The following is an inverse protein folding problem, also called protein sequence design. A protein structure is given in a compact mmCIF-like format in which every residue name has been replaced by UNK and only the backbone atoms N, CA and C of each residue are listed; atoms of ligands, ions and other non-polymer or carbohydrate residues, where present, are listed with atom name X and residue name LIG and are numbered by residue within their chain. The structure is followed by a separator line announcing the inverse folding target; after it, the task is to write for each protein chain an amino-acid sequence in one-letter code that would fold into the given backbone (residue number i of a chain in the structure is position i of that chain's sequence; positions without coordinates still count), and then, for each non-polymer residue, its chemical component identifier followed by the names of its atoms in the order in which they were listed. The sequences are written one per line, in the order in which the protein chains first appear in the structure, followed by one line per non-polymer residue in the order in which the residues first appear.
data_IF_634165897833
#
_entry.id   IF_634165897833
#
_cell.length_a   1.000
_cell.length_b   1.000
_cell.length_c   1.000
_cell.angle_alpha   90.00
_cell.angle_beta   90.00
_cell.angle_gamma   90.00
#
_symmetry.space_group_name_H-M   'P 1'
#
loop_
_entity.id
_entity.type
_entity.pdbx_description
1 polymer ?
#
# COMPACT_ATOMS: atom_id res chain seq x y z
N UNK A 1 8.10 -15.93 7.84
CA UNK A 1 9.46 -15.07 7.44
C UNK A 1 9.64 -15.28 5.95
N UNK A 2 10.44 -14.41 5.11
CA UNK A 2 10.96 -14.66 3.43
C UNK A 2 12.29 -15.70 3.36
N UNK A 3 11.70 -16.29 2.69
CA UNK A 3 13.09 -17.54 2.67
C UNK A 3 14.33 -17.11 1.70
N UNK A 4 15.48 -17.44 1.62
CA UNK A 4 16.53 -16.63 1.03
C UNK A 4 16.32 -17.07 -1.08
N UNK A 5 15.21 -17.67 -0.85
CA UNK A 5 14.73 -18.26 -2.42
C UNK A 5 13.59 -18.68 -2.51
N UNK A 6 12.88 -18.61 -3.32
CA UNK A 6 11.76 -19.43 -3.48
C UNK A 6 11.68 -20.05 -5.44
N UNK A 7 11.62 -20.84 -5.11
CA UNK A 7 11.28 -21.97 -6.28
C UNK A 7 10.15 -22.52 -6.82
N UNK A 8 9.09 -21.99 -7.40
CA UNK A 8 7.80 -22.25 -6.97
C UNK A 8 7.07 -22.55 -8.73
N UNK A 9 5.98 -23.42 -8.58
CA UNK A 9 5.38 -23.41 -10.42
C UNK A 9 3.68 -23.51 -9.64
N UNK A 10 3.65 -22.07 -9.90
CA UNK A 10 2.01 -21.31 -9.39
C UNK A 10 1.20 -21.25 -10.65
N UNK A 11 1.68 -20.96 -11.86
CA UNK A 11 1.07 -21.03 -13.46
C UNK A 11 -0.40 -21.53 -13.23
N UNK A 12 -1.13 -21.91 -12.19
CA UNK A 12 -2.74 -22.12 -12.58
C UNK A 12 -2.96 -21.88 -11.55
N UNK A 13 -2.45 -20.94 -10.32
CA UNK A 13 -3.08 -20.44 -9.52
C UNK A 13 -3.69 -18.87 -10.26
N UNK A 14 -5.23 -19.16 -9.79
CA UNK A 14 -6.23 -17.83 -9.92
C UNK A 14 -6.12 -16.70 -8.90
N UNK A 15 -5.66 -16.95 -7.47
CA UNK A 15 -6.14 -16.15 -6.26
C UNK A 15 -4.86 -16.71 -5.73
N UNK A 16 -4.00 -15.55 -5.18
CA UNK A 16 -3.03 -15.86 -3.96
C UNK A 16 -3.18 -14.75 -2.85
N UNK A 17 -3.47 -15.06 -1.82
CA UNK A 17 -3.36 -14.49 -0.48
C UNK A 17 -2.15 -14.48 0.22
N UNK A 18 -1.42 -13.70 -0.01
CA UNK A 18 0.10 -13.20 1.04
C UNK A 18 0.28 -12.68 2.20
N UNK A 19 0.67 -13.30 3.62
CA UNK A 19 1.22 -12.78 4.45
C UNK A 19 2.87 -12.95 5.00
N UNK A 20 3.25 -12.49 4.60
CA UNK A 20 4.97 -12.64 4.40
C UNK A 20 5.03 -11.52 6.01
N UNK A 21 6.35 -12.03 5.90
CA UNK A 21 7.09 -11.56 6.91
C UNK A 21 8.42 -11.26 7.22
N UNK A 22 9.40 -10.20 7.03
CA UNK A 22 10.58 -10.51 7.17
C UNK A 22 11.17 -10.57 8.57
N UNK A 23 12.44 -11.00 8.17
CA UNK A 23 13.02 -11.41 9.58
C UNK A 23 13.71 -10.45 9.95
N UNK A 24 13.40 -9.31 11.06
CA UNK A 24 14.15 -8.96 11.35
C UNK A 24 15.26 -9.55 13.08
N UNK A 25 16.16 -9.38 12.61
CA UNK A 25 17.25 -9.97 13.95
C UNK A 25 16.40 -9.79 14.92
N UNK A 26 16.64 -10.42 15.83
CA UNK A 26 17.00 -9.91 17.55
C UNK A 26 17.77 -8.91 18.13
N UNK A 27 17.11 -7.83 18.60
CA UNK A 27 17.38 -6.52 19.23
C UNK A 27 17.97 -7.03 20.61
N UNK A 28 19.53 -7.25 20.62
CA UNK A 28 20.48 -8.09 21.70
C UNK A 28 20.40 -6.58 22.92
N UNK A 29 19.11 -6.68 23.29
CA UNK A 29 18.88 -5.89 24.37
C UNK A 29 19.75 -5.78 26.05
N UNK A 30 20.99 -6.59 25.76
CA UNK A 30 21.70 -6.20 26.76
C UNK A 30 23.22 -6.04 26.46
N UNK A 31 22.87 -4.44 26.75
CA UNK A 31 24.42 -3.38 26.72
C UNK A 31 23.90 -2.75 27.74
N UNK A 32 23.86 -2.90 29.20
CA UNK A 32 23.98 -2.30 30.19
C UNK A 32 25.83 -2.00 29.81
N UNK A 33 26.06 -1.06 29.83
CA UNK A 33 27.57 -0.12 30.65
C UNK A 33 27.10 1.26 30.43
N UNK A 34 27.38 1.57 31.21
CA UNK A 34 28.07 3.76 31.57
C UNK A 34 28.71 4.34 30.63
N UNK A 35 28.83 5.60 30.97
CA UNK A 35 29.56 6.32 30.49
C UNK A 35 30.27 7.03 29.34
N UNK A 36 30.39 8.55 28.97
CA UNK A 36 30.74 9.55 28.22
C UNK A 36 32.12 8.98 27.30
N UNK A 37 31.83 9.48 26.31
CA UNK A 37 32.95 10.61 25.45
C UNK A 37 32.36 10.17 23.44
N UNK A 38 32.66 11.59 23.20
CA UNK A 38 32.31 11.95 21.77
C UNK A 38 33.67 11.17 21.18
N UNK A 39 33.65 10.89 19.86
CA UNK A 39 34.23 11.26 18.30
C UNK A 39 32.95 10.90 17.30
N UNK A 40 33.43 12.11 15.97
CA UNK A 40 33.00 11.97 14.48
C UNK A 40 32.12 10.71 14.11
N UNK A 41 31.03 11.45 13.80
CA UNK A 41 30.25 10.71 13.02
C UNK A 41 30.45 10.25 11.78
N UNK A 42 31.26 8.92 11.58
CA UNK A 42 31.74 8.33 10.07
C UNK A 42 30.21 7.53 9.80
N UNK A 43 29.55 7.77 8.94
CA UNK A 43 27.94 7.33 8.93
C UNK A 43 28.53 6.14 8.30
N UNK A 44 28.50 5.23 8.46
CA UNK A 44 27.55 3.82 8.46
C UNK A 44 26.25 3.54 8.93
N UNK A 45 25.50 4.11 8.27
CA UNK A 45 24.24 3.31 8.57
C UNK A 45 24.23 1.89 8.44
N UNK A 46 24.54 0.86 9.66
CA UNK A 46 24.28 -0.59 9.16
C UNK A 46 22.85 -0.32 8.81
N UNK A 47 23.23 -0.95 6.97
CA UNK A 47 21.99 -1.65 6.37
C UNK A 47 21.44 -2.77 6.85
N UNK A 48 20.70 -2.82 7.76
CA UNK A 48 20.41 -4.28 8.23
C UNK A 48 20.15 -5.31 6.92
N UNK A 49 20.90 -6.72 7.19
CA UNK A 49 21.09 -7.04 5.96
C UNK A 49 19.23 -7.52 6.10
N UNK A 50 18.99 -6.93 5.08
CA UNK A 50 17.36 -7.40 3.94
C UNK A 50 17.54 -8.88 4.28
N UNK A 51 17.39 -9.62 4.87
CA UNK A 51 16.99 -11.18 4.84
C UNK A 51 15.80 -11.57 3.93
N UNK A 52 15.85 -12.08 2.63
CA UNK A 52 15.85 -12.52 1.87
C UNK A 52 15.04 -12.31 0.52
N UNK A 53 14.43 -13.40 -0.50
CA UNK A 53 14.50 -12.73 -1.98
C UNK A 53 12.94 -13.11 -2.86
N UNK A 54 11.69 -12.73 -2.44
CA UNK A 54 10.38 -13.10 -2.57
C UNK A 54 10.58 -12.95 -4.38
N UNK A 55 11.76 -12.38 -5.25
CA UNK A 55 11.24 -12.31 -7.10
C UNK A 55 11.04 -13.81 -7.19
N UNK A 56 11.47 -14.67 -6.91
CA UNK A 56 11.03 -15.78 -7.49
C UNK A 56 9.54 -16.24 -6.75
N UNK A 57 8.94 -15.99 -6.18
CA UNK A 57 7.41 -15.65 -5.64
C UNK A 57 6.73 -15.25 -6.00
N UNK A 58 7.42 -13.64 -6.49
CA UNK A 58 6.10 -12.89 -6.93
C UNK A 58 6.31 -12.78 -8.60
N UNK A 59 7.30 -13.42 -9.04
CA UNK A 59 7.04 -13.98 -10.83
C UNK A 59 6.31 -15.24 -10.80
N UNK A 60 6.11 -16.21 -10.06
CA UNK A 60 5.09 -17.31 -9.61
C UNK A 60 3.68 -17.17 -9.79
N UNK A 61 3.67 -15.82 -9.26
CA UNK A 61 2.28 -15.41 -9.10
C UNK A 61 1.70 -14.17 -10.05
N UNK A 62 2.52 -14.14 -10.09
CA UNK A 62 2.54 -12.92 -11.69
C UNK A 62 1.07 -13.13 -12.99
N UNK A 63 0.33 -14.34 -12.48
CA UNK A 63 -0.48 -14.55 -13.68
C UNK A 63 -1.90 -14.91 -12.67
N UNK A 64 -1.33 -14.56 -11.85
CA UNK A 64 -2.94 -14.35 -10.71
C UNK A 64 -4.35 -13.28 -11.27
N UNK A 65 -5.55 -13.56 -11.28
CA UNK A 65 -6.79 -12.55 -11.23
C UNK A 65 -6.68 -12.16 -10.32
N UNK A 66 -6.50 -12.40 -9.11
CA UNK A 66 -6.67 -12.28 -7.62
C UNK A 66 -5.23 -11.80 -6.75
N UNK A 67 -5.33 -11.26 -6.17
CA UNK A 67 -4.11 -11.09 -5.34
C UNK A 67 -4.24 -9.85 -3.72
N UNK A 68 -3.99 -11.05 -2.80
CA UNK A 68 -4.34 -10.37 -1.54
C UNK A 68 -2.82 -9.83 -0.62
N UNK A 69 -2.45 -8.59 -0.10
CA UNK A 69 -1.09 -8.46 0.16
C UNK A 69 -1.89 -8.16 2.17
N UNK A 70 -0.89 -8.87 3.11
CA UNK A 70 -1.25 -8.26 4.23
C UNK A 70 -0.08 -6.83 4.02
N UNK A 71 -0.32 -5.87 5.46
CA UNK A 71 0.52 -4.59 5.62
C UNK A 71 2.03 -4.64 5.44
N UNK A 72 2.48 -6.31 6.04
CA UNK A 72 4.44 -6.90 5.84
C UNK A 72 4.57 -7.23 4.79
N UNK A 73 3.15 -7.88 4.02
CA UNK A 73 3.45 -8.33 2.82
C UNK A 73 3.92 -6.87 1.67
N UNK A 74 3.74 -6.28 1.71
CA UNK A 74 3.89 -4.50 1.07
C UNK A 74 5.42 -4.07 1.74
N UNK A 75 5.67 -4.31 2.33
CA UNK A 75 6.91 -4.00 2.50
C UNK A 75 8.15 -4.77 2.69
N UNK A 76 7.84 -6.39 2.30
CA UNK A 76 8.37 -7.56 2.20
C UNK A 76 8.96 -7.10 0.36
N UNK A 77 7.63 -7.32 0.13
CA UNK A 77 7.67 -6.71 -1.77
C UNK A 77 8.48 -5.62 -2.00
N UNK A 78 8.22 -4.46 -1.01
CA UNK A 78 9.62 -3.32 -1.35
C UNK A 78 10.60 -3.64 -0.85
N UNK A 79 11.17 -4.28 0.22
CA UNK A 79 12.54 -4.43 0.47
C UNK A 79 13.02 -5.51 -0.70
N UNK A 80 12.42 -6.98 -0.21
CA UNK A 80 12.95 -7.84 -0.96
C UNK A 80 12.93 -8.49 -2.66
N UNK A 81 12.08 -7.87 -3.16
CA UNK A 81 11.76 -7.91 -4.68
C UNK A 81 12.80 -7.08 -5.84
N UNK A 82 13.55 -7.33 -5.97
CA UNK A 82 14.47 -7.48 -6.86
C UNK A 82 13.81 -6.53 -8.45
N UNK A 83 13.14 -7.78 -8.68
CA UNK A 83 12.34 -7.54 -9.96
C UNK A 83 10.69 -8.14 -9.97
N UNK A 84 10.08 -7.04 -9.76
CA UNK A 84 8.73 -7.03 -10.01
C UNK A 84 8.44 -7.06 -11.87
N UNK A 85 7.08 -8.70 -11.74
CA UNK A 85 6.80 -8.62 -12.71
C UNK A 85 5.29 -7.86 -13.34
N UNK A 86 5.32 -7.93 -14.64
CA UNK A 86 3.85 -6.95 -15.16
C UNK A 86 2.75 -8.70 -14.71
N UNK A 87 1.73 -8.40 -14.08
CA UNK A 87 0.61 -8.73 -13.81
C UNK A 87 -0.58 -8.75 -14.85
N UNK A 88 -0.25 -9.35 -15.60
CA UNK A 88 -1.15 -8.99 -17.30
C UNK A 88 -2.72 -9.70 -16.84
N UNK A 89 -3.13 -10.50 -15.67
CA UNK A 89 -4.13 -11.20 -15.60
C UNK A 89 -4.61 -10.66 -14.65
N UNK A 90 -4.09 -9.88 -13.57
CA UNK A 90 -4.83 -9.13 -12.34
C UNK A 90 -5.70 -7.99 -12.23
N UNK A 91 -6.63 -8.94 -12.10
CA UNK A 91 -7.91 -8.12 -12.17
C UNK A 91 -8.37 -7.18 -10.33
N UNK A 92 -7.78 -7.75 -9.68
CA UNK A 92 -8.29 -7.64 -7.90
C UNK A 92 -6.98 -7.29 -7.68
N UNK A 93 -6.70 -5.92 -6.65
CA UNK A 93 -5.58 -6.12 -5.86
C UNK A 93 -5.87 -5.81 -4.34
N UNK A 94 -5.87 -6.42 -3.46
CA UNK A 94 -6.41 -6.36 -1.90
C UNK A 94 -4.97 -5.99 -1.46
N UNK A 95 -4.81 -5.29 -0.32
CA UNK A 95 -3.87 -5.02 0.42
C UNK A 95 -4.79 -4.68 1.95
N UNK A 96 -3.56 -4.77 2.81
CA UNK A 96 -3.91 -4.43 4.25
C UNK A 96 -3.12 -3.26 4.40
N UNK A 97 -3.37 -2.21 5.44
CA UNK A 97 -3.07 -0.84 5.54
C UNK A 97 -2.67 -0.88 6.97
N UNK A 98 -1.17 -0.59 7.43
CA UNK A 98 -0.70 -0.42 9.20
C UNK A 98 0.00 0.73 9.08
N UNK A 99 -0.01 1.58 10.41
CA UNK A 99 0.79 2.53 11.03
C UNK A 99 2.34 2.55 10.76
N UNK A 100 2.48 1.30 10.91
CA UNK A 100 3.98 0.80 10.97
C UNK A 100 4.46 0.28 9.53
N UNK A 101 4.02 0.59 8.43
CA UNK A 101 4.44 -0.47 7.05
C UNK A 101 3.89 0.68 6.24
N UNK A 102 4.66 0.97 5.56
CA UNK A 102 4.27 1.95 4.23
C UNK A 102 3.99 1.43 2.83
N UNK A 103 3.52 2.47 2.11
CA UNK A 103 3.14 2.20 0.67
C UNK A 103 3.88 2.30 -0.21
N UNK A 104 5.02 2.07 -0.13
CA UNK A 104 6.34 2.16 -0.91
C UNK A 104 6.20 1.58 -2.53
N UNK A 105 5.50 0.21 -2.05
CA UNK A 105 5.46 -0.46 -3.30
C UNK A 105 4.44 -0.48 -3.92
N UNK A 106 3.18 0.01 -3.31
CA UNK A 106 1.87 0.32 -3.90
C UNK A 106 2.18 0.76 -5.50
N UNK A 107 2.51 1.57 -5.73
CA UNK A 107 2.69 2.67 -7.18
C UNK A 107 3.16 1.54 -7.87
N UNK A 108 4.25 1.19 -7.73
CA UNK A 108 4.97 0.13 -8.67
C UNK A 108 3.58 -1.17 -9.30
N UNK A 109 2.86 -1.68 -7.94
CA UNK A 109 2.24 -3.30 -8.13
C UNK A 109 1.01 -2.52 -9.06
N UNK A 110 0.34 -0.82 -8.72
CA UNK A 110 -0.87 -0.61 -9.87
C UNK A 110 -0.26 -0.23 -11.17
N UNK A 111 1.33 0.26 -11.56
CA UNK A 111 1.40 0.05 -12.74
C UNK A 111 2.00 -1.04 -13.67
N UNK A 112 2.58 -1.88 -13.06
CA UNK A 112 2.71 -3.93 -13.33
C UNK A 112 0.86 -3.82 -13.41
N UNK A 113 -0.21 -3.58 -13.13
CA UNK A 113 -1.18 -4.40 -13.26
C UNK A 113 -2.24 -3.45 -13.99
N UNK A 114 -1.96 -3.86 -15.75
CA UNK A 114 -2.58 -2.72 -16.92
C UNK A 114 -3.94 -3.28 -16.70
N UNK A 115 -4.41 -4.42 -16.66
CA UNK A 115 -5.98 -4.81 -16.19
C UNK A 115 -6.68 -4.46 -14.91
N UNK A 116 -6.16 -4.05 -13.59
CA UNK A 116 -6.83 -4.25 -12.84
C UNK A 116 -7.59 -3.00 -13.02
N UNK A 117 -8.91 -3.97 -12.49
CA UNK A 117 -10.62 -3.01 -12.45
C UNK A 117 -10.81 -2.83 -10.87
N UNK A 118 -10.53 -3.95 -9.91
CA UNK A 118 -10.44 -3.66 -8.51
C UNK A 118 -9.92 -3.23 -7.44
N UNK A 119 -9.89 -2.22 -6.70
CA UNK A 119 -8.98 -1.94 -5.63
C UNK A 119 -9.22 -1.74 -4.42
N UNK A 120 -8.61 -2.62 -3.65
CA UNK A 120 -9.16 -2.91 -2.12
C UNK A 120 -8.63 -2.92 -1.27
N UNK A 121 -8.53 -1.65 -0.64
CA UNK A 121 -8.00 -1.20 0.81
C UNK A 121 -8.18 -1.60 1.90
N UNK A 122 -7.85 -2.25 3.08
CA UNK A 122 -8.48 -2.66 4.25
C UNK A 122 -7.77 -1.42 5.35
N UNK A 123 -8.09 -0.55 5.70
CA UNK A 123 -7.54 0.86 6.64
C UNK A 123 -7.03 1.78 5.10
N UNK A 124 -6.79 2.90 5.94
CA UNK A 124 -6.35 3.91 5.31
C UNK A 124 -4.59 4.67 5.81
N UNK A 125 -4.26 4.20 6.72
CA UNK A 125 -3.43 4.33 7.46
C UNK A 125 -2.48 3.73 7.34
N UNK A 126 -0.88 4.07 6.87
CA UNK A 126 0.42 3.90 6.97
C UNK A 126 1.66 4.98 7.64
N UNK A 127 2.82 4.61 7.23
CA UNK A 127 4.03 5.14 7.96
C UNK A 127 4.08 5.86 6.94
N UNK A 128 4.24 7.30 7.03
CA UNK A 128 4.51 8.31 6.00
C UNK A 128 6.17 8.29 6.03
N UNK A 129 6.61 8.01 5.04
CA UNK A 129 8.17 7.92 4.56
C UNK A 129 7.93 9.06 3.13
N UNK A 130 9.27 9.89 2.94
CA UNK A 130 9.62 10.10 1.90
C UNK A 130 9.46 9.39 0.63
N UNK A 131 9.49 8.20 0.80
CA UNK A 131 9.37 7.06 -0.17
C UNK A 131 7.92 6.32 -0.80
N UNK A 132 6.58 6.98 -0.08
CA UNK A 132 5.29 6.36 -0.24
C UNK A 132 5.13 6.72 -1.53
N UNK A 133 5.73 7.43 -2.76
CA UNK A 133 5.76 7.45 -3.88
C UNK A 133 3.93 8.27 -4.47
N UNK A 134 3.58 8.22 -5.60
CA UNK A 134 2.47 9.07 -5.76
C UNK A 134 0.87 8.06 -5.73
N UNK A 135 1.14 7.12 -5.33
CA UNK A 135 -0.24 6.12 -4.33
C UNK A 135 -0.79 7.04 -3.35
N UNK A 136 -0.12 7.39 -2.18
CA UNK A 136 -0.17 8.43 -1.43
C UNK A 136 -0.70 10.35 -1.15
N UNK A 137 -1.21 10.86 -1.00
CA UNK A 137 -1.20 12.33 -1.21
C UNK A 137 -0.02 12.75 0.09
N UNK A 138 0.69 12.12 1.14
CA UNK A 138 1.51 12.24 2.05
C UNK A 138 2.56 13.13 1.66
N UNK A 139 3.10 13.04 0.67
CA UNK A 139 4.46 13.95 0.00
C UNK A 139 3.75 14.99 -0.88
N UNK A 140 4.20 16.27 -0.53
CA UNK A 140 3.75 17.59 -1.02
C UNK A 140 4.72 17.57 -2.53
N UNK A 141 3.54 17.72 -3.88
CA UNK A 141 4.32 17.80 -4.51
C UNK A 141 5.25 19.01 -5.50
N UNK A 142 5.41 19.92 -4.72
CA UNK A 142 6.80 20.76 -4.50
C UNK A 142 8.00 20.16 -4.00
N UNK A 143 8.19 18.89 -3.51
CA UNK A 143 9.30 18.16 -3.18
C UNK A 143 9.60 17.07 -4.56
N UNK A 144 8.64 16.73 -5.65
CA UNK A 144 8.85 16.38 -6.67
C UNK A 144 9.40 17.30 -8.16
N UNK A 145 10.63 16.94 -8.18
CA UNK A 145 11.26 17.54 -9.36
C UNK A 145 10.67 17.46 -10.97
N UNK A 146 10.06 16.47 -11.37
CA UNK A 146 9.81 15.68 -12.27
C UNK A 146 8.12 16.17 -12.22
N UNK A 147 7.11 16.49 -13.19
CA UNK A 147 5.80 16.37 -13.43
C UNK A 147 5.47 14.94 -14.17
N UNK A 148 5.66 13.72 -12.88
CA UNK A 148 5.23 12.37 -13.31
C UNK A 148 4.02 12.25 -13.13
N UNK A 149 3.65 11.29 -13.83
CA UNK A 149 2.15 11.03 -14.24
C UNK A 149 1.81 10.19 -12.93
N UNK A 150 0.56 10.57 -12.07
CA UNK A 150 0.25 9.59 -11.07
C UNK A 150 -0.55 8.00 -11.20
N UNK A 151 -0.03 7.22 -10.71
CA UNK A 151 0.01 5.70 -10.74
C UNK A 151 -1.76 5.46 -10.89
N UNK A 152 -1.94 6.53 -9.88
CA UNK A 152 -3.81 6.04 -10.01
C UNK A 152 -4.30 6.89 -11.07
N UNK A 153 -3.73 7.58 -12.12
CA UNK A 153 -4.21 8.17 -13.07
C UNK A 153 -4.07 8.14 -14.63
N UNK A 154 -3.27 6.89 -14.75
CA UNK A 154 -3.10 5.65 -15.47
C UNK A 154 -3.69 4.58 -15.49
N UNK A 155 -4.50 3.73 -14.13
CA UNK A 155 -5.00 2.66 -13.92
C UNK A 155 -5.75 2.93 -14.52
N UNK A 156 -6.15 1.75 -14.45
CA UNK A 156 -8.12 1.67 -14.94
C UNK A 156 -9.51 1.10 -13.84
N UNK A 157 -8.90 1.29 -12.79
CA UNK A 157 -9.76 0.93 -11.48
C UNK A 157 -10.97 1.58 -11.84
N UNK A 158 -12.47 0.60 -12.11
CA UNK A 158 -13.39 0.61 -11.79
C UNK A 158 -14.21 1.09 -10.56
N UNK A 159 -13.64 0.00 -9.61
CA UNK A 159 -14.30 -0.37 -8.39
C UNK A 159 -12.79 0.14 -7.49
N UNK A 160 -13.25 0.86 -6.25
CA UNK A 160 -12.29 1.40 -5.17
C UNK A 160 -13.22 0.41 -4.04
N UNK A 161 -13.15 -0.04 -3.19
CA UNK A 161 -13.27 -0.72 -1.69
C UNK A 161 -12.81 -0.68 -1.06
N UNK A 162 -12.92 0.34 0.01
CA UNK A 162 -12.61 0.92 1.48
C UNK A 162 -13.05 0.20 2.79
N UNK A 163 -12.21 -0.30 3.40
CA UNK A 163 -12.89 -0.74 4.27
C UNK A 163 -12.25 -0.21 5.78
N UNK A 164 -12.85 -0.24 7.14
CA UNK A 164 -12.51 0.25 8.20
C UNK A 164 -12.29 1.63 8.34
N UNK A 165 -12.94 2.86 7.38
CA UNK A 165 -12.72 3.73 6.99
C UNK A 165 -13.56 4.60 8.69
N UNK A 166 -12.49 5.43 8.89
CA UNK A 166 -12.83 5.96 10.37
C UNK A 166 -13.51 7.46 10.20
N UNK A 167 -13.13 8.15 9.13
CA UNK A 167 -13.10 9.44 9.00
C UNK A 167 -12.44 10.68 9.57
N UNK A 168 -11.15 10.39 9.55
CA UNK A 168 -10.01 11.04 9.88
C UNK A 168 -9.68 11.73 9.03
N UNK A 169 -9.16 12.90 9.20
CA UNK A 169 -8.32 14.45 8.69
C UNK A 169 -7.35 13.21 7.75
N UNK A 170 -6.61 12.19 7.85
CA UNK A 170 -5.53 11.56 6.79
C UNK A 170 -6.42 10.63 5.69
N UNK A 171 -7.45 10.17 6.26
CA UNK A 171 -8.25 8.71 5.32
C UNK A 171 -9.07 10.08 4.72
N UNK A 172 -9.30 11.27 5.05
CA UNK A 172 -10.19 11.94 4.06
C UNK A 172 -9.08 12.38 2.61
N UNK A 173 -7.61 12.56 3.61
CA UNK A 173 -6.97 13.18 2.32
C UNK A 173 -6.95 12.26 1.55
N UNK A 174 -6.65 10.93 1.70
CA UNK A 174 -6.32 9.47 0.44
C UNK A 174 -7.35 9.47 0.06
N UNK A 175 -8.76 9.24 0.26
CA UNK A 175 -9.61 9.75 -0.54
C UNK A 175 -10.02 10.46 -1.25
N UNK A 176 -9.49 11.90 -0.93
CA UNK A 176 -9.58 12.85 -1.91
C UNK A 176 -8.47 12.95 -2.65
N UNK A 177 -7.24 12.20 -2.48
CA UNK A 177 -6.78 11.96 -3.74
C UNK A 177 -6.77 10.89 -4.57
N UNK A 178 -7.23 9.49 -4.11
CA UNK A 178 -8.23 8.61 -5.00
C UNK A 178 -8.89 9.01 -5.94
N UNK A 179 -9.99 9.72 -5.04
CA UNK A 179 -11.24 10.52 -6.46
C UNK A 179 -10.54 11.65 -7.37
N UNK A 180 -9.85 12.24 -6.67
CA UNK A 180 -9.26 12.83 -8.22
C UNK A 180 -7.96 12.45 -9.04
N UNK A 181 -7.77 11.56 -9.06
CA UNK A 181 -6.88 10.63 -9.79
C UNK A 181 -7.21 9.99 -10.62
N UNK A 182 -8.07 8.88 -10.14
CA UNK A 182 -9.00 7.43 -10.69
C UNK A 182 -9.92 7.56 -11.41
N UNK A 183 -9.78 7.95 -13.08
CA UNK A 183 -10.02 8.76 -13.87
C UNK A 183 -11.49 7.96 -14.18
N UNK A 184 -11.09 6.43 -14.31
CA UNK A 184 -12.26 5.27 -14.85
C UNK A 184 -13.27 5.00 -13.75
N UNK A 185 -13.68 5.27 -12.63
CA UNK A 185 -13.92 4.85 -11.10
C UNK A 185 -15.22 4.94 -11.65
N UNK A 186 -16.15 3.92 -11.44
CA UNK A 186 -17.63 3.69 -11.36
C UNK A 186 -18.03 3.74 -10.01
N UNK A 187 -17.51 3.11 -9.17
CA UNK A 187 -17.78 2.95 -7.80
C UNK A 187 -16.88 2.80 -6.69
N UNK A 188 -17.50 2.99 -5.45
CA UNK A 188 -16.41 3.68 -4.55
C UNK A 188 -17.61 2.71 -3.26
N UNK A 189 -17.10 1.68 -3.36
CA UNK A 189 -17.53 0.82 -1.42
C UNK A 189 -16.39 1.81 -0.38
N UNK A 190 -17.19 1.75 0.57
CA UNK A 190 -16.83 2.57 1.73
C UNK A 190 -17.72 1.76 3.30
N UNK A 191 -16.76 0.87 3.75
CA UNK A 191 -17.16 0.11 4.89
C UNK A 191 -16.53 1.00 5.94
N UNK A 192 -17.60 2.05 7.48
CA UNK A 192 -17.44 2.51 7.98
C UNK A 192 -17.33 2.20 9.46
N UNK A 193 -15.99 2.23 10.27
CA UNK A 193 -15.67 1.17 11.10
C UNK A 193 -16.32 2.51 12.44
N UNK A 194 -17.38 2.28 12.73
CA UNK A 194 -18.56 3.01 13.91
C UNK A 194 -17.38 2.59 15.45
N UNK A 195 -17.35 3.97 15.74
CA UNK A 195 -16.73 3.80 17.29
C UNK A 195 -17.92 4.08 18.12
N UNK A 196 -18.16 3.17 19.27
CA UNK A 196 -19.57 2.99 19.84
C UNK A 196 -19.20 4.68 20.91
N UNK A 197 -18.10 5.07 21.10
CA UNK A 197 -18.50 5.96 21.91
C UNK A 197 -18.74 7.89 21.00
N UNK A 198 -18.76 7.57 19.49
CA UNK A 198 -18.64 9.13 19.05
C UNK A 198 -19.95 8.76 17.59
N UNK A 199 -20.99 9.45 17.27
CA UNK A 199 -21.44 9.31 16.04
C UNK A 199 -20.94 9.76 15.01
N UNK A 200 -19.48 8.97 14.82
CA UNK A 200 -18.81 9.87 14.09
C UNK A 200 -19.09 9.18 12.26
N UNK A 201 -20.31 8.58 11.96
CA UNK A 201 -20.67 7.70 10.97
C UNK A 201 -20.98 8.96 9.76
N UNK A 202 -21.85 9.92 10.24
CA UNK A 202 -22.83 10.77 9.64
C UNK A 202 -21.69 12.00 9.55
N UNK A 203 -20.92 12.07 9.87
CA UNK A 203 -19.61 12.95 9.78
C UNK A 203 -18.75 12.54 8.95
N UNK A 204 -18.11 11.19 8.75
CA UNK A 204 -17.26 10.63 8.19
C UNK A 204 -18.10 10.88 6.52
N UNK A 205 -19.09 10.13 6.75
CA UNK A 205 -20.18 9.86 5.10
C UNK A 205 -19.97 11.08 4.48
N UNK A 206 -20.61 12.57 5.66
CA UNK A 206 -21.09 14.08 4.73
C UNK A 206 -19.58 14.30 3.97
N UNK A 207 -18.46 14.40 4.93
CA UNK A 207 -17.34 14.94 4.74
C UNK A 207 -16.54 13.89 3.29
N UNK A 208 -16.52 12.77 3.19
CA UNK A 208 -16.47 11.99 1.63
C UNK A 208 -16.90 12.59 0.87
N UNK A 209 -18.45 12.54 0.98
CA UNK A 209 -19.48 12.99 -0.33
C UNK A 209 -19.37 14.20 -0.95
N UNK A 210 -18.89 15.39 -0.18
CA UNK A 210 -18.39 16.50 -0.75
C UNK A 210 -16.89 16.75 -1.50
N UNK A 211 -16.16 15.65 -1.87
CA UNK A 211 -15.12 15.23 -2.14
C UNK A 211 -15.57 15.91 -3.66
N UNK A 212 -14.26 16.06 -4.14
CA UNK A 212 -14.25 16.44 -5.98
C UNK A 212 -14.14 15.34 -6.30
N UNK A 213 -14.76 14.43 -7.29
CA UNK A 213 -14.09 13.44 -8.19
C UNK A 213 -14.22 13.91 -9.52
N UNK A 214 -13.17 13.48 -10.09
CA UNK A 214 -12.50 12.99 -11.51
C UNK A 214 -13.41 12.44 -12.23
N UNK A 215 -13.96 11.77 -11.67
CA UNK A 215 -15.06 10.51 -12.50
C UNK A 215 -16.60 11.12 -12.32
N UNK A 216 -17.45 11.59 -13.07
CA UNK A 216 -18.75 11.86 -13.01
C UNK A 216 -19.74 10.80 -13.09
N UNK A 217 -19.06 9.66 -13.18
CA UNK A 217 -20.23 8.72 -13.57
C UNK A 217 -20.01 7.93 -11.88
N UNK A 218 -19.00 8.56 -10.80
CA UNK A 218 -18.33 7.09 -9.41
C UNK A 218 -19.84 7.72 -8.92
N UNK A 219 -20.55 6.51 -8.05
CA UNK A 219 -21.20 6.47 -6.93
C UNK A 219 -20.51 5.88 -5.80
N UNK A 220 -20.51 6.68 -4.87
CA UNK A 220 -20.21 6.52 -3.64
C UNK A 220 -21.45 5.01 -2.55
N UNK A 221 -21.45 4.15 -2.02
CA UNK A 221 -21.83 3.60 -1.30
C UNK A 221 -21.32 3.01 -0.04
N UNK A 222 -22.12 3.54 1.04
CA UNK A 222 -21.59 3.41 2.48
C UNK A 222 -22.11 1.70 2.56
N UNK A 223 -21.32 0.71 3.54
CA UNK A 223 -22.00 -0.38 3.87
C UNK A 223 -21.11 -0.94 5.63
#
# INVERSE_FOLDING_TARGET
YVAEQYDVDLGSLVEARLDLRSWEPPIDEDEDEDEDESYESDGDSDTEAIFGDVTGLVAGISKVKTLHLSSDSLEVFHLCCDTMPVFHNLLTLSFESDKERGWQVVPLLINNSPNLDNLIIKGLVHQVTNRCGDACSCIPKRRVKKKRVCCLSTCRVKVLHISGYRGTCGELKHMRHFLANLKCLETVKVGVKLNPRQDNHRRATNALMQLPRVSSNSHIHFF
#
